data_IF_550952089503
#
_entry.id   IF_550952089503
#
_cell.length_a   1.000
_cell.length_b   1.000
_cell.length_c   1.000
_cell.angle_alpha   90.00
_cell.angle_beta   90.00
_cell.angle_gamma   90.00
#
_symmetry.space_group_name_H-M   'P 1'
#
loop_
_entity.id
_entity.type
_entity.pdbx_description
1 polymer ?
#
# COMPACT_ATOMS: atom_id res chain seq x y z
N UNK A 1 -8.63 -9.71 18.25
CA UNK A 1 -8.99 -9.94 16.60
C UNK A 1 -7.51 -9.79 15.95
N UNK A 2 -7.50 -10.63 14.82
CA UNK A 2 -6.21 -10.71 14.02
C UNK A 2 -6.80 -10.92 12.62
N UNK A 3 -5.94 -9.45 12.20
CA UNK A 3 -5.53 -9.76 11.43
C UNK A 3 -5.68 -9.98 9.55
N UNK A 4 -6.90 -9.53 9.22
CA UNK A 4 -7.36 -9.39 7.61
C UNK A 4 -6.24 -9.28 7.12
N UNK A 5 -5.00 -7.93 7.31
CA UNK A 5 -3.75 -8.07 6.42
C UNK A 5 -2.76 -9.10 6.02
N UNK A 6 -2.55 -9.76 7.05
CA UNK A 6 -1.87 -10.89 7.07
C UNK A 6 -2.12 -11.63 5.78
N UNK A 7 -3.36 -12.54 5.98
CA UNK A 7 -3.88 -12.95 5.09
C UNK A 7 -3.66 -13.03 3.48
N UNK A 8 -4.29 -11.33 3.59
CA UNK A 8 -4.55 -10.78 2.17
C UNK A 8 -2.78 -10.79 1.40
N UNK A 9 -2.11 -10.18 2.11
CA UNK A 9 -0.13 -10.49 1.68
C UNK A 9 0.16 -11.54 1.48
N UNK A 10 -0.12 -12.74 2.09
CA UNK A 10 0.31 -14.31 2.01
C UNK A 10 -0.35 -14.65 0.49
N UNK A 11 -1.40 -14.05 0.48
CA UNK A 11 -2.00 -14.86 -0.63
C UNK A 11 -1.42 -14.79 -1.93
N UNK A 12 -1.04 -12.99 -1.78
CA UNK A 12 -0.47 -12.43 -3.40
C UNK A 12 0.98 -12.46 -3.53
N UNK A 13 1.77 -12.75 -2.49
CA UNK A 13 3.73 -12.71 -2.58
C UNK A 13 3.85 -13.98 -2.49
N UNK A 14 4.04 -14.28 -3.21
CA UNK A 14 5.05 -15.84 -3.50
C UNK A 14 6.49 -14.55 -3.92
N UNK A 15 7.18 -13.90 -4.14
CA UNK A 15 7.85 -13.49 -4.57
C UNK A 15 8.56 -12.52 -3.73
N UNK A 16 7.54 -12.04 -3.05
CA UNK A 16 7.94 -10.55 -2.41
C UNK A 16 8.24 -9.34 -2.68
N UNK A 17 7.73 -9.23 -4.31
CA UNK A 17 7.88 -7.80 -5.05
C UNK A 17 6.85 -7.00 -5.04
N UNK A 18 8.04 -5.68 -4.79
CA UNK A 18 7.04 -4.48 -4.78
C UNK A 18 7.61 -3.65 -5.99
N UNK A 19 6.39 -3.85 -7.03
CA UNK A 19 6.45 -2.50 -8.43
C UNK A 19 5.70 -1.65 -8.29
N UNK A 20 6.18 -0.72 -9.79
CA UNK A 20 5.21 0.63 -9.86
C UNK A 20 6.23 0.88 -11.75
N UNK A 21 4.94 1.62 -12.35
CA UNK A 21 5.40 1.70 -13.28
C UNK A 21 6.52 3.66 -12.98
N UNK A 22 7.46 3.67 -13.59
CA UNK A 22 8.51 4.81 -13.31
C UNK A 22 7.54 6.30 -13.39
N UNK A 23 6.69 6.45 -14.20
CA UNK A 23 6.11 7.74 -14.69
C UNK A 23 5.09 7.79 -13.60
N UNK A 24 4.83 6.81 -13.10
CA UNK A 24 3.72 7.29 -11.55
C UNK A 24 4.18 7.13 -10.37
N UNK A 25 5.38 6.67 -10.17
CA UNK A 25 6.04 7.25 -8.81
C UNK A 25 6.68 8.77 -9.09
N UNK A 26 7.19 9.21 -10.30
CA UNK A 26 7.69 10.47 -10.64
C UNK A 26 6.22 11.37 -10.17
N UNK A 27 5.08 11.09 -11.08
CA UNK A 27 3.49 11.83 -10.57
C UNK A 27 3.12 12.12 -9.22
N UNK A 28 3.55 10.76 -9.05
CA UNK A 28 2.83 10.53 -7.13
C UNK A 28 4.34 11.56 -5.94
N UNK A 29 5.16 11.15 -6.15
CA UNK A 29 6.63 12.34 -5.67
C UNK A 29 6.06 13.32 -5.55
N UNK A 30 6.21 14.06 -6.71
CA UNK A 30 5.51 15.65 -7.30
C UNK A 30 4.42 15.65 -6.23
N UNK A 31 3.43 15.01 -6.53
CA UNK A 31 2.06 15.69 -5.72
C UNK A 31 1.70 15.89 -4.57
N UNK A 32 3.06 14.49 -4.05
CA UNK A 32 2.30 14.06 -2.33
C UNK A 32 3.91 13.89 -1.61
N UNK A 33 4.83 14.49 -2.37
CA UNK A 33 5.94 14.26 -1.40
C UNK A 33 6.59 13.31 -0.85
N UNK A 34 6.02 12.07 -1.47
CA UNK A 34 6.29 10.62 -0.93
C UNK A 34 6.75 9.72 -2.37
N UNK A 35 7.45 8.92 -2.07
CA UNK A 35 8.46 8.01 -3.28
C UNK A 35 7.73 6.09 -2.48
N UNK A 36 7.30 5.72 -3.72
CA UNK A 36 7.03 4.44 -3.77
C UNK A 36 8.17 3.68 -3.45
N UNK A 37 9.25 3.94 -3.48
CA UNK A 37 10.14 3.37 -3.17
C UNK A 37 10.83 3.51 -1.42
N UNK A 38 10.59 4.26 -0.91
CA UNK A 38 10.29 4.08 0.76
C UNK A 38 9.38 3.05 1.24
N UNK A 39 8.39 1.84 0.48
CA UNK A 39 7.85 1.16 0.95
C UNK A 39 8.30 -0.05 0.80
N UNK A 40 8.04 -0.93 2.39
CA UNK A 40 8.47 -2.34 1.82
C UNK A 40 7.65 -3.31 2.70
N UNK A 41 7.57 -4.76 2.44
CA UNK A 41 6.64 -5.70 2.48
C UNK A 41 6.40 -5.57 4.11
N UNK A 42 7.14 -5.18 5.07
CA UNK A 42 6.73 -4.96 6.57
C UNK A 42 5.35 -3.68 6.55
N UNK A 43 5.30 -2.81 5.56
CA UNK A 43 4.46 -1.70 5.87
C UNK A 43 3.30 -2.48 5.43
N UNK A 44 2.91 -2.84 4.83
CA UNK A 44 1.94 -4.05 4.20
C UNK A 44 1.53 -5.16 5.29
N UNK A 45 2.32 -5.68 5.66
CA UNK A 45 2.07 -6.39 6.58
C UNK A 45 1.80 -6.08 7.78
N UNK A 46 2.05 -4.90 8.55
CA UNK A 46 1.46 -3.74 9.95
C UNK A 46 0.15 -3.14 9.39
N UNK A 47 -0.33 -3.17 8.07
CA UNK A 47 -1.49 -2.25 7.22
C UNK A 47 -2.72 -2.76 7.67
N UNK A 48 -3.46 -2.15 8.24
CA UNK A 48 -5.03 -2.38 7.41
C UNK A 48 -5.17 -2.40 5.62
N UNK A 49 -5.60 -3.41 5.23
CA UNK A 49 -6.21 -3.68 3.91
C UNK A 49 -7.64 -3.46 4.11
N UNK A 50 -8.36 -2.51 2.88
CA UNK A 50 -9.71 -2.62 3.08
C UNK A 50 -9.63 -2.45 0.94
N UNK A 51 -10.70 -3.10 0.79
CA UNK A 51 -11.44 -2.78 -0.37
C UNK A 51 -11.38 -1.23 -1.26
N UNK A 52 -11.08 -1.24 -2.09
CA UNK A 52 -11.15 -0.06 -3.14
C UNK A 52 -11.96 -0.37 -4.06
N UNK A 53 -12.26 0.86 -5.28
CA UNK A 53 -12.76 1.29 -6.65
C UNK A 53 -11.86 0.12 -7.60
N UNK A 54 -12.81 -0.57 -8.08
CA UNK A 54 -11.91 -1.07 -9.43
C UNK A 54 -10.75 -2.54 -9.06
N UNK A 55 -11.16 -3.04 -7.88
CA UNK A 55 -10.18 -4.19 -7.48
C UNK A 55 -8.56 -3.46 -7.13
N UNK A 56 -8.37 -2.49 -6.82
CA UNK A 56 -7.13 -2.04 -6.16
C UNK A 56 -7.87 -1.64 -4.46
N UNK A 57 -6.86 -2.49 -4.13
CA UNK A 57 -6.83 -2.51 -2.40
C UNK A 57 -6.21 -1.36 -2.26
N UNK A 58 -6.38 -0.79 -0.65
CA UNK A 58 -5.70 0.09 -0.06
C UNK A 58 -5.28 0.05 0.96
N UNK A 59 -4.30 -0.05 1.08
CA UNK A 59 -3.13 -0.29 2.47
C UNK A 59 -3.43 1.19 2.91
N UNK A 60 -3.37 0.93 5.19
CA UNK A 60 -3.42 2.27 5.39
C UNK A 60 -2.88 1.53 6.66
N UNK A 61 -1.16 2.39 7.11
CA UNK A 61 -0.43 1.60 7.98
C UNK A 61 0.47 2.86 8.10
N UNK A 62 1.07 2.47 9.24
CA UNK A 62 2.01 3.59 9.85
C UNK A 62 3.28 3.76 9.61
N UNK A 63 4.25 4.46 9.50
CA UNK A 63 5.25 5.02 8.72
C UNK A 63 6.52 6.22 9.47
N UNK A 64 7.28 6.36 9.64
CA UNK A 64 7.63 6.94 10.80
C UNK A 64 7.07 8.46 10.70
N UNK A 65 7.08 9.16 9.63
CA UNK A 65 6.59 10.21 9.34
C UNK A 65 5.02 10.64 9.94
N UNK A 66 4.06 9.28 9.73
CA UNK A 66 2.88 9.23 10.18
C UNK A 66 2.28 8.20 9.72
N UNK A 67 0.70 8.70 9.58
CA UNK A 67 -0.06 7.45 8.88
C UNK A 67 0.20 8.07 6.83
N UNK A 68 0.11 6.76 6.47
CA UNK A 68 0.07 6.64 4.78
C UNK A 68 -1.15 5.65 4.35
N UNK A 69 -1.39 6.16 3.37
CA UNK A 69 -2.95 5.23 2.43
C UNK A 69 -1.93 5.06 1.23
N UNK A 70 -2.06 3.96 0.62
CA UNK A 70 -1.27 3.07 -0.35
C UNK A 70 -2.26 2.70 -0.78
N UNK A 71 -2.89 3.05 -2.62
CA UNK A 71 -3.48 1.94 -3.29
C UNK A 71 -2.85 1.27 -3.80
N UNK A 72 -2.71 0.02 -4.09
CA UNK A 72 -1.95 -0.82 -4.96
C UNK A 72 -2.92 -1.95 -5.83
N UNK A 73 -2.48 -2.63 -7.28
CA UNK A 73 -2.89 -3.60 -7.44
C UNK A 73 -2.23 -5.01 -7.54
N UNK A 74 -2.80 -6.66 -7.58
CA UNK A 74 -2.32 -7.84 -7.67
C UNK A 74 -1.40 -8.05 -8.72
N UNK A 75 0.01 -8.38 -9.34
CA UNK A 75 0.46 -9.06 -9.76
C UNK A 75 0.36 -10.67 -9.99
N UNK A 76 -0.78 -10.94 -9.87
CA UNK A 76 -1.02 -11.97 -9.51
C UNK A 76 -0.92 -13.01 -8.21
N UNK A 77 0.01 -13.98 -8.06
CA UNK A 77 0.38 -14.55 -6.90
C UNK A 77 2.11 -14.05 -6.59
N UNK A 78 2.30 -13.27 -6.98
CA UNK A 78 3.59 -12.66 -7.89
C UNK A 78 4.45 -11.67 -6.57
N UNK A 79 3.63 -10.55 -6.77
CA UNK A 79 4.12 -9.38 -5.98
C UNK A 79 2.11 -8.71 -6.13
N UNK A 80 2.91 -6.96 -5.84
CA UNK A 80 1.89 -6.05 -5.78
C UNK A 80 2.63 -4.81 -6.48
N UNK A 81 1.61 -4.20 -7.32
CA UNK A 81 1.83 -2.76 -7.83
C UNK A 81 1.50 -1.51 -7.56
N UNK A 82 2.36 -0.90 -6.84
CA UNK A 82 1.72 0.45 -6.20
C UNK A 82 1.46 1.49 -6.99
N UNK A 83 -0.14 2.14 -7.19
CA UNK A 83 -0.64 2.94 -7.90
C UNK A 83 -0.46 4.45 -7.12
N UNK A 84 -0.57 4.67 -5.98
CA UNK A 84 -0.63 5.68 -5.00
C UNK A 84 -0.19 5.68 -3.99
N UNK A 85 0.21 6.49 -3.29
CA UNK A 85 1.15 6.97 -1.69
C UNK A 85 0.55 8.14 -1.55
N UNK A 86 -0.09 8.27 -0.34
CA UNK A 86 -0.60 9.90 -0.03
C UNK A 86 -0.58 9.66 1.52
N UNK A 87 -0.43 10.96 2.15
CA UNK A 87 -1.06 11.10 3.73
C UNK A 87 -2.52 10.46 3.91
N UNK A 88 -2.73 9.53 5.38
CA UNK A 88 -3.71 9.02 5.32
C UNK A 88 -4.91 10.36 5.82
N UNK A 89 -5.95 10.49 5.56
CA UNK A 89 -6.89 11.36 6.05
C UNK A 89 -7.56 11.32 7.02
N UNK A 90 -8.10 11.99 8.01
CA UNK A 90 -8.72 12.11 9.22
C UNK A 90 -9.24 10.20 9.41
N UNK A 91 -10.48 10.26 8.98
CA UNK A 91 -11.18 9.08 8.77
C UNK A 91 -10.29 7.80 8.22
N UNK A 92 -9.09 7.79 7.62
CA UNK A 92 -8.60 6.35 7.36
C UNK A 92 -7.47 6.64 8.98
N UNK A 93 -7.08 7.73 9.29
CA UNK A 93 -6.24 7.19 10.59
C UNK A 93 -6.91 6.71 11.81
N UNK A 94 -8.57 7.00 11.97
CA UNK A 94 -9.24 6.60 12.62
C UNK A 94 -9.56 4.91 12.88
N UNK A 95 -8.89 4.68 11.79
CA UNK A 95 -9.40 2.78 11.28
C UNK A 95 -7.86 1.87 11.97
N UNK A 96 -6.83 2.78 12.46
CA UNK A 96 -5.62 2.26 13.13
C UNK A 96 -6.18 2.25 14.78
#
# INVERSE_FOLDING_TARGET
MKTVGKLLVFVYTKSNEITWDEPKRIANLEKHGLDFAALSLEFFLNSIVIPAKKNRPQAIGKMQDGTISVIFGTLGSEGISVISMRRANSKERSLL
#
